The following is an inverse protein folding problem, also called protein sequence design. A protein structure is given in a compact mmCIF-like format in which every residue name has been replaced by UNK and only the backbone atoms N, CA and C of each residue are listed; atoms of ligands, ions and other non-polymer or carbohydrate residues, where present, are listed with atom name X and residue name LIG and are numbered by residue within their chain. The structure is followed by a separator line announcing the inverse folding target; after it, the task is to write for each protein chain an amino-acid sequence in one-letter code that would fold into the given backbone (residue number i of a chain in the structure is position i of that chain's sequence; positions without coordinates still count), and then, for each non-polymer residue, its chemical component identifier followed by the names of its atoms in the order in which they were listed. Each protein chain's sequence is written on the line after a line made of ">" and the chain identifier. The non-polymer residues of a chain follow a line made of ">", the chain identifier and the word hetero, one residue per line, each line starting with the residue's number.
data_IF_530365435000
#
_entry.id   IF_530365435000
#
_cell.length_a   1.000
_cell.length_b   1.000
_cell.length_c   1.000
_cell.angle_alpha   90.00
_cell.angle_beta   90.00
_cell.angle_gamma   90.00
#
_symmetry.space_group_name_H-M   'P 1'
#
loop_
_entity.id
_entity.type
_entity.pdbx_description
1 polymer ?
#
# COMPACT_ATOMS: atom_id res chain seq x y z
N UNK A 1 63.30 -56.34 -20.30
CA UNK A 1 64.78 -55.78 -20.37
C UNK A 1 64.74 -54.72 -20.59
N UNK A 2 65.42 -53.79 -19.68
CA UNK A 2 65.69 -52.01 -19.34
C UNK A 2 64.47 -51.03 -19.76
N UNK A 3 64.08 -50.34 -18.88
CA UNK A 3 64.54 -48.86 -17.97
C UNK A 3 65.41 -47.62 -18.88
N UNK A 4 64.98 -46.64 -19.10
CA UNK A 4 64.82 -45.71 -18.33
C UNK A 4 63.77 -44.37 -18.97
N UNK A 5 64.07 -43.65 -17.98
CA UNK A 5 63.21 -42.36 -17.61
C UNK A 5 64.11 -41.28 -18.58
N UNK A 6 63.40 -39.88 -18.83
CA UNK A 6 62.85 -39.61 -17.72
C UNK A 6 62.20 -38.16 -18.47
N UNK A 7 61.15 -37.40 -17.27
CA UNK A 7 60.10 -36.11 -17.00
C UNK A 7 60.76 -35.15 -17.98
N UNK A 8 60.32 -34.30 -18.50
CA UNK A 8 60.39 -32.75 -18.34
C UNK A 8 58.83 -32.35 -18.34
N UNK A 9 59.40 -31.10 -17.36
CA UNK A 9 58.52 -30.33 -16.46
C UNK A 9 57.44 -29.43 -17.89
N UNK A 10 56.46 -29.28 -17.86
CA UNK A 10 55.84 -27.85 -18.10
C UNK A 10 54.42 -27.22 -17.49
N UNK A 11 55.06 -25.84 -17.42
CA UNK A 11 54.41 -25.48 -16.32
C UNK A 11 52.59 -25.00 -16.66
N UNK A 12 52.14 -25.25 -16.17
CA UNK A 12 50.59 -25.12 -16.55
C UNK A 12 50.38 -23.96 -15.99
N UNK A 13 50.42 -22.73 -17.10
CA UNK A 13 50.00 -21.13 -16.65
C UNK A 13 47.98 -21.59 -16.57
N UNK A 14 48.18 -20.93 -15.47
CA UNK A 14 46.99 -20.75 -14.84
C UNK A 14 45.96 -19.71 -16.04
N UNK A 15 44.84 -19.71 -16.46
CA UNK A 15 44.58 -18.46 -16.86
C UNK A 15 43.52 -17.97 -16.16
N UNK A 16 44.23 -16.71 -15.57
CA UNK A 16 43.54 -15.45 -14.96
C UNK A 16 42.07 -15.56 -15.36
N UNK A 17 40.84 -16.01 -14.48
CA UNK A 17 39.66 -15.86 -15.09
C UNK A 17 39.21 -14.13 -14.76
N UNK A 18 38.88 -13.16 -16.00
CA UNK A 18 38.73 -12.39 -15.86
C UNK A 18 37.26 -12.25 -15.33
N UNK A 19 37.02 -11.65 -14.14
CA UNK A 19 35.69 -11.30 -14.16
C UNK A 19 35.25 -10.18 -14.42
N UNK A 20 34.05 -10.93 -15.05
CA UNK A 20 32.59 -9.95 -16.22
C UNK A 20 32.05 -9.48 -14.78
N UNK A 21 33.08 -8.22 -14.42
CA UNK A 21 31.89 -6.97 -13.28
C UNK A 21 30.90 -6.41 -14.44
N UNK A 22 29.68 -7.48 -14.12
CA UNK A 22 28.58 -6.91 -15.41
C UNK A 22 28.33 -5.10 -14.69
N UNK A 23 28.48 -4.29 -15.20
CA UNK A 23 28.14 -3.13 -15.24
C UNK A 23 26.88 -2.65 -14.90
N UNK A 24 26.59 -2.26 -13.85
CA UNK A 24 24.64 -2.07 -13.03
C UNK A 24 24.34 -1.05 -14.74
N UNK A 25 23.27 -1.24 -14.95
CA UNK A 25 22.85 -0.41 -16.25
C UNK A 25 22.85 1.22 -15.44
N UNK A 26 23.63 1.51 -16.38
CA UNK A 26 23.64 3.44 -16.35
C UNK A 26 22.31 4.05 -16.35
N UNK A 27 21.38 4.54 -14.75
CA UNK A 27 20.14 4.87 -14.94
C UNK A 27 20.30 6.46 -16.04
N UNK A 28 19.69 6.64 -16.70
CA UNK A 28 19.46 8.01 -18.02
C UNK A 28 18.73 8.74 -16.65
N UNK A 29 19.90 10.11 -16.41
CA UNK A 29 19.28 11.22 -16.23
C UNK A 29 18.35 11.67 -16.82
N UNK A 30 18.26 11.79 -17.84
CA UNK A 30 17.32 12.84 -18.56
C UNK A 30 15.71 11.95 -18.75
N UNK A 31 16.09 10.32 -18.77
CA UNK A 31 15.37 9.82 -18.34
C UNK A 31 13.82 10.02 -16.63
N UNK A 32 14.94 10.28 -16.10
CA UNK A 32 14.66 10.43 -14.59
C UNK A 32 14.20 11.85 -14.55
N UNK A 33 14.73 12.86 -15.35
CA UNK A 33 14.79 14.26 -15.44
C UNK A 33 12.90 14.76 -15.62
N UNK A 34 12.90 13.63 -16.87
CA UNK A 34 11.56 13.55 -17.38
C UNK A 34 10.18 12.90 -16.65
N UNK A 35 10.38 11.71 -15.70
CA UNK A 35 9.77 11.05 -14.84
C UNK A 35 9.44 12.50 -13.90
N UNK A 36 10.29 12.84 -13.39
CA UNK A 36 10.28 13.85 -12.32
C UNK A 36 9.12 14.80 -12.79
N UNK A 37 9.15 15.62 -13.54
CA UNK A 37 7.91 16.21 -14.68
C UNK A 37 6.79 15.95 -15.14
N UNK A 38 7.04 14.55 -15.10
CA UNK A 38 5.13 13.79 -15.33
C UNK A 38 4.54 13.00 -14.41
N UNK A 39 5.32 12.98 -13.07
CA UNK A 39 4.58 12.64 -12.40
C UNK A 39 5.28 12.62 -10.87
N UNK A 40 3.76 12.91 -9.89
CA UNK A 40 4.06 13.18 -8.53
C UNK A 40 5.17 11.65 -7.86
N UNK A 41 6.16 12.38 -6.91
CA UNK A 41 6.37 10.94 -6.42
C UNK A 41 5.16 10.39 -5.53
N UNK A 42 5.12 9.27 -5.86
CA UNK A 42 4.30 8.43 -4.62
C UNK A 42 4.79 8.66 -2.98
N UNK A 43 3.67 8.96 -2.22
CA UNK A 43 4.61 8.84 -0.81
C UNK A 43 4.06 8.41 0.02
N UNK A 44 4.68 7.96 1.20
CA UNK A 44 3.85 7.03 2.35
C UNK A 44 4.19 7.03 3.75
N UNK A 45 3.20 6.83 4.51
CA UNK A 45 3.43 7.22 5.86
C UNK A 45 3.69 4.97 6.41
N UNK A 46 4.61 4.69 6.84
CA UNK A 46 4.67 3.50 7.01
C UNK A 46 4.73 3.47 9.04
N UNK A 47 3.50 3.09 9.16
CA UNK A 47 3.11 2.95 10.40
C UNK A 47 4.32 2.25 11.55
N UNK A 48 4.33 2.42 12.95
CA UNK A 48 5.39 1.62 13.21
C UNK A 48 4.37 0.47 14.14
N UNK A 49 3.58 -0.77 13.91
CA UNK A 49 2.74 -1.53 14.33
C UNK A 49 3.06 -3.04 14.81
N UNK A 50 3.03 -3.76 15.69
CA UNK A 50 2.91 -4.90 15.95
C UNK A 50 1.93 -5.64 15.17
N UNK A 51 1.86 -6.85 14.57
CA UNK A 51 0.63 -8.05 14.07
C UNK A 51 -0.39 -7.78 14.54
N UNK A 52 -1.31 -7.67 13.61
CA UNK A 52 -2.72 -7.41 14.53
C UNK A 52 -3.86 -7.65 13.61
N UNK A 53 -5.04 -8.16 14.00
CA UNK A 53 -5.76 -8.83 13.69
C UNK A 53 -7.21 -7.78 13.03
N UNK A 54 -6.84 -6.56 13.03
CA UNK A 54 -7.79 -5.42 12.50
C UNK A 54 -6.95 -4.39 12.56
N UNK A 55 -7.13 -3.24 11.36
CA UNK A 55 -6.78 -1.92 11.09
C UNK A 55 -7.74 -0.89 10.93
N UNK A 56 -7.91 0.40 11.33
CA UNK A 56 -8.37 1.71 11.53
C UNK A 56 -7.85 2.94 10.95
N UNK A 57 -8.34 3.62 10.69
CA UNK A 57 -8.03 4.97 9.76
C UNK A 57 -8.99 5.63 9.23
N UNK A 58 -8.80 7.27 9.72
CA UNK A 58 -9.55 8.28 8.80
C UNK A 58 -9.04 9.04 8.22
N UNK A 59 -9.42 9.56 7.23
CA UNK A 59 -8.69 10.55 6.05
C UNK A 59 -9.54 11.96 5.78
N UNK A 60 -8.59 12.44 5.65
CA UNK A 60 -9.18 13.62 5.57
C UNK A 60 -8.54 14.60 4.07
N UNK A 61 -9.26 14.86 3.07
CA UNK A 61 -8.23 15.15 1.79
C UNK A 61 -9.22 16.63 1.59
N UNK A 62 -7.89 17.99 1.82
CA UNK A 62 -7.45 18.88 1.27
C UNK A 62 -7.43 19.36 0.14
N UNK A 63 -6.76 18.61 -0.90
CA UNK A 63 -6.72 18.74 -2.25
C UNK A 63 -6.60 17.50 -2.75
N UNK A 64 -7.55 17.25 -3.39
CA UNK A 64 -6.84 16.54 -4.75
C UNK A 64 -7.22 16.77 -6.56
N UNK A 65 -6.84 15.58 -6.88
CA UNK A 65 -6.47 16.25 -8.58
C UNK A 65 -6.92 14.72 -9.35
N UNK A 66 -7.66 15.18 -10.60
CA UNK A 66 -7.77 13.97 -11.43
C UNK A 66 -6.58 12.78 -11.67
N UNK A 67 -7.28 11.54 -11.55
CA UNK A 67 -6.08 10.39 -11.11
C UNK A 67 -5.39 10.37 -10.16
N UNK A 68 -6.14 10.68 -8.41
CA UNK A 68 -5.30 10.53 -7.24
C UNK A 68 -5.88 9.40 -6.48
N UNK A 69 -4.62 8.32 -5.57
CA UNK A 69 -5.28 7.39 -5.15
C UNK A 69 -4.72 7.72 -3.87
N UNK A 70 -5.29 8.09 -2.76
CA UNK A 70 -5.67 8.39 -1.11
C UNK A 70 -5.82 7.10 -0.56
N UNK A 71 -4.65 6.18 -0.58
CA UNK A 71 -4.69 4.71 0.37
C UNK A 71 -4.61 5.06 1.85
N UNK A 72 -6.08 4.91 2.13
CA UNK A 72 -6.02 4.86 3.90
C UNK A 72 -5.79 3.70 4.70
N UNK A 73 -5.12 2.16 4.31
CA UNK A 73 -5.14 1.61 5.01
C UNK A 73 -4.51 0.29 4.48
N UNK A 74 -2.84 0.41 3.96
CA UNK A 74 -2.20 -0.44 3.22
C UNK A 74 -1.97 -1.76 4.27
N UNK A 75 -1.51 -2.83 3.99
CA UNK A 75 -0.92 -3.81 4.61
C UNK A 75 -0.02 -5.03 3.95
N UNK A 76 0.24 -6.27 4.63
CA UNK A 76 1.47 -6.93 3.81
C UNK A 76 0.48 -7.84 2.54
N UNK A 77 -0.67 -7.78 2.31
CA UNK A 77 -1.40 -8.30 1.73
C UNK A 77 -2.65 -6.88 1.02
N UNK A 78 -2.86 -6.17 1.27
CA UNK A 78 -3.82 -5.38 -0.10
C UNK A 78 -3.38 -4.02 1.02
N UNK A 79 -4.87 -3.22 0.14
CA UNK A 79 -4.59 -1.62 0.57
C UNK A 79 -6.34 -1.27 0.61
N UNK A 80 -6.73 -0.30 0.89
CA UNK A 80 -8.48 0.24 0.89
C UNK A 80 -7.85 1.44 1.03
N UNK A 81 -8.78 2.14 0.57
CA UNK A 81 -8.78 4.04 0.71
C UNK A 81 -10.22 4.22 -0.72
N UNK A 82 -9.27 5.75 -1.18
CA UNK A 82 -10.22 5.89 -1.79
C UNK A 82 -9.76 6.93 -2.97
N UNK A 83 -10.30 6.92 -4.42
CA UNK A 83 -9.86 7.49 -5.37
C UNK A 83 -10.26 8.83 -6.23
N UNK A 84 -10.08 9.49 -6.87
CA UNK A 84 -10.60 10.45 -8.10
C UNK A 84 -9.75 9.32 -9.42
N UNK A 85 -10.99 9.45 -9.85
CA UNK A 85 -10.67 9.29 -11.19
C UNK A 85 -9.81 9.83 -12.55
N UNK A 86 -9.75 9.67 -13.23
CA UNK A 86 -9.21 10.66 -14.31
C UNK A 86 -10.31 11.15 -14.95
N UNK A 87 -10.90 10.60 -14.93
CA UNK A 87 -12.56 11.31 -15.45
C UNK A 87 -13.44 12.32 -14.16
N UNK A 88 -12.61 12.38 -13.19
CA UNK A 88 -13.19 13.18 -11.76
C UNK A 88 -14.18 12.19 -10.92
N UNK A 89 -14.67 11.33 -11.66
CA UNK A 89 -15.82 10.37 -10.64
C UNK A 89 -14.90 9.63 -9.38
N UNK A 90 -15.22 9.02 -8.11
CA UNK A 90 -15.00 9.10 -6.97
C UNK A 90 -15.06 7.96 -6.48
N UNK A 91 -14.45 7.33 -6.08
CA UNK A 91 -14.82 5.59 -5.80
C UNK A 91 -13.78 5.48 -4.84
N UNK A 92 -14.22 4.30 -3.75
CA UNK A 92 -13.85 3.25 -2.73
C UNK A 92 -13.27 2.49 -2.87
N UNK A 93 -12.06 2.18 -2.81
CA UNK A 93 -11.34 1.01 -3.46
C UNK A 93 -10.82 0.27 -2.13
N UNK A 94 -11.14 -1.62 -2.28
CA UNK A 94 -10.60 -2.09 -1.43
C UNK A 94 -10.06 -3.52 -2.23
N UNK A 95 -8.81 -3.94 -1.88
CA UNK A 95 -8.16 -4.95 -2.71
C UNK A 95 -6.96 -5.49 -1.73
N UNK A 96 -6.58 -7.02 -2.50
CA UNK A 96 -5.86 -8.11 -1.55
C UNK A 96 -5.22 -9.00 -2.82
N UNK A 97 -3.83 -8.86 -2.41
CA UNK A 97 -3.39 -9.70 -3.60
C UNK A 97 -3.46 -11.12 -3.48
N UNK A 98 -3.03 -11.58 -4.50
CA UNK A 98 -3.16 -13.18 -4.45
C UNK A 98 -1.56 -13.75 -4.06
N UNK A 99 -1.80 -14.86 -4.02
CA UNK A 99 -0.20 -15.90 -4.08
C UNK A 99 0.46 -16.27 -4.97
N UNK A 100 0.60 -15.15 -5.79
CA UNK A 100 1.63 -15.66 -7.14
C UNK A 100 2.67 -14.39 -6.79
N UNK A 101 3.47 -14.47 -8.15
CA UNK A 101 4.39 -13.09 -8.54
C UNK A 101 4.24 -13.05 -10.21
N UNK A 102 3.20 -13.62 -10.48
CA UNK A 102 2.85 -13.06 -12.04
C UNK A 102 2.31 -11.55 -11.90
N UNK A 103 2.22 -11.00 -13.01
CA UNK A 103 1.54 -10.04 -13.65
C UNK A 103 0.49 -10.14 -13.99
N UNK A 104 0.21 -11.33 -14.86
CA UNK A 104 -1.04 -11.48 -15.59
C UNK A 104 -2.19 -12.41 -14.63
N UNK A 105 -3.12 -11.82 -14.63
CA UNK A 105 -4.19 -11.94 -13.46
C UNK A 105 -4.27 -13.36 -14.01
N UNK A 106 -4.57 -13.49 -15.43
CA UNK A 106 -5.10 -15.22 -16.30
C UNK A 106 -4.44 -15.84 -15.99
N UNK A 107 -3.25 -15.63 -15.76
CA UNK A 107 -2.31 -17.20 -15.68
C UNK A 107 -2.23 -17.71 -13.82
N UNK A 108 -2.48 -17.45 -13.06
CA UNK A 108 -2.95 -17.44 -11.60
C UNK A 108 -3.19 -18.73 -11.32
N UNK A 109 -2.98 -19.79 -11.01
CA UNK A 109 -3.72 -21.12 -10.61
C UNK A 109 -5.04 -20.56 -9.52
N UNK A 110 -6.10 -21.14 -9.84
CA UNK A 110 -7.15 -21.03 -8.93
C UNK A 110 -6.81 -21.12 -7.08
N UNK A 111 -6.27 -22.24 -6.90
CA UNK A 111 -5.85 -22.47 -5.95
C UNK A 111 -4.77 -21.65 -4.75
N UNK A 112 -4.06 -20.31 -6.09
CA UNK A 112 -3.39 -19.41 -5.59
C UNK A 112 -4.05 -18.00 -5.76
N UNK A 113 -5.34 -18.00 -6.22
CA UNK A 113 -5.90 -16.75 -5.76
C UNK A 113 -6.64 -16.29 -5.10
N UNK A 114 -6.53 -15.30 -4.54
CA UNK A 114 -7.41 -14.43 -3.58
C UNK A 114 -9.08 -14.67 -4.20
N UNK A 115 -10.06 -15.12 -3.40
CA UNK A 115 -11.28 -15.18 -4.12
C UNK A 115 -12.53 -14.07 -3.01
N UNK A 116 -13.38 -13.68 -3.82
CA UNK A 116 -14.62 -12.81 -2.96
C UNK A 116 -15.41 -14.16 -2.35
N UNK A 117 -15.43 -13.91 -1.37
CA UNK A 117 -16.52 -15.16 -0.32
C UNK A 117 -17.85 -14.34 -0.25
N UNK A 118 -17.75 -12.68 0.20
CA UNK A 118 -19.64 -12.11 0.62
C UNK A 118 -19.14 -10.38 -0.41
N UNK A 119 -19.63 -10.14 -0.82
CA UNK A 119 -19.77 -8.30 -1.22
C UNK A 119 -21.20 -7.64 -0.87
N UNK A 120 -21.05 -6.41 -0.32
CA UNK A 120 -21.39 -5.59 -0.10
C UNK A 120 -22.62 -5.31 -0.65
N UNK A 121 -23.95 -4.44 -0.25
CA UNK A 121 -25.34 -4.06 -1.33
C UNK A 121 -24.14 -2.83 -1.95
N UNK A 122 -24.18 -2.97 -3.80
CA UNK A 122 -23.93 -1.67 -4.17
C UNK A 122 -22.78 -2.01 -4.80
N UNK A 123 -21.58 -2.88 -4.15
CA UNK A 123 -20.10 -3.20 -4.20
C UNK A 123 -20.24 -3.73 -5.48
N UNK A 124 -19.24 -3.63 -6.34
CA UNK A 124 -18.84 -4.44 -7.34
C UNK A 124 -17.26 -4.91 -7.51
N UNK A 125 -17.22 -5.87 -8.12
CA UNK A 125 -15.45 -6.76 -7.69
C UNK A 125 -15.24 -6.84 -9.24
N UNK A 126 -13.78 -7.44 -9.15
CA UNK A 126 -12.95 -7.76 -10.27
C UNK A 126 -11.48 -8.11 -9.73
N UNK A 127 -10.91 -8.67 -10.92
CA UNK A 127 -9.33 -8.91 -10.40
C UNK A 127 -8.23 -7.88 -11.02
N UNK A 128 -7.30 -8.00 -10.74
CA UNK A 128 -6.39 -6.66 -11.43
C UNK A 128 -4.59 -7.57 -11.51
N UNK A 129 -4.13 -6.94 -12.45
CA UNK A 129 -3.05 -7.61 -12.42
C UNK A 129 -1.96 -6.02 -12.80
N UNK A 130 -0.89 -6.47 -13.33
CA UNK A 130 0.14 -5.72 -13.58
C UNK A 130 1.32 -5.49 -12.64
N UNK A 131 0.93 -4.93 -11.49
CA UNK A 131 1.78 -4.54 -10.18
C UNK A 131 1.53 -6.02 -9.22
N UNK A 132 1.47 -7.34 -9.89
CA UNK A 132 1.24 -8.03 -9.01
C UNK A 132 -0.38 -8.73 -9.58
N UNK A 133 -0.87 -9.25 -9.25
CA UNK A 133 -2.30 -9.87 -9.47
C UNK A 133 -3.14 -10.06 -7.90
N UNK A 134 -3.98 -10.17 -7.85
CA UNK A 134 -5.29 -10.41 -6.93
C UNK A 134 -7.20 -9.67 -7.17
N UNK A 135 -7.42 -9.57 -6.39
CA UNK A 135 -9.06 -9.30 -6.15
C UNK A 135 -9.19 -8.17 -5.90
N UNK A 136 -10.07 -7.17 -6.20
CA UNK A 136 -10.60 -5.73 -5.86
C UNK A 136 -11.90 -6.00 -6.21
N UNK A 137 -12.19 -4.73 -5.13
CA UNK A 137 -13.88 -4.24 -5.24
C UNK A 137 -13.93 -2.70 -5.32
N UNK A 138 -14.66 -2.09 -5.38
CA UNK A 138 -15.12 -0.74 -5.99
C UNK A 138 -16.73 -0.47 -5.16
N UNK A 139 -16.92 0.41 -4.48
CA UNK A 139 -17.91 1.62 -4.51
C UNK A 139 -18.08 2.70 -4.66
N UNK A 140 -18.78 3.59 -5.43
CA UNK A 140 -19.04 4.83 -6.42
C UNK A 140 -19.70 5.11 -4.74
N UNK A 141 -18.69 6.55 -4.53
CA UNK A 141 -18.91 7.48 -3.50
C UNK A 141 -18.00 8.73 -3.50
N UNK A 142 -19.17 9.65 -3.73
CA UNK A 142 -18.88 11.30 -4.26
C UNK A 142 -18.10 11.89 -2.97
N UNK A 143 -16.84 11.22 -2.58
CA UNK A 143 -15.94 11.93 -1.10
C UNK A 143 -15.99 13.72 -1.54
N UNK A 144 -15.77 14.62 -0.42
CA UNK A 144 -15.44 15.85 -0.71
C UNK A 144 -14.48 16.47 -0.11
N UNK A 145 -13.25 17.39 -0.36
CA UNK A 145 -12.60 18.00 0.22
C UNK A 145 -12.92 18.68 1.67
N UNK A 146 -12.12 18.16 2.38
CA UNK A 146 -12.42 18.58 3.76
C UNK A 146 -13.43 17.54 5.04
N UNK A 147 -13.97 16.49 3.93
CA UNK A 147 -14.63 15.26 4.21
C UNK A 147 -13.85 14.46 5.22
N UNK A 148 -14.31 13.61 6.15
CA UNK A 148 -13.43 12.66 7.12
C UNK A 148 -14.42 11.37 6.93
N UNK A 149 -13.63 10.49 5.96
CA UNK A 149 -13.78 8.94 5.59
C UNK A 149 -13.42 7.79 6.19
N UNK A 150 -13.92 7.49 6.96
CA UNK A 150 -13.15 5.89 7.85
C UNK A 150 -13.57 4.61 7.49
N UNK A 151 -12.01 3.81 7.27
CA UNK A 151 -11.61 3.15 6.90
C UNK A 151 -11.35 1.63 7.75
N UNK A 152 -11.69 0.81 7.94
CA UNK A 152 -11.82 -0.46 8.85
C UNK A 152 -11.38 -1.42 7.41
N UNK A 153 -10.23 -2.21 8.55
CA UNK A 153 -10.28 -3.62 7.53
C UNK A 153 -9.90 -4.36 8.62
N UNK A 154 -10.41 -6.32 8.75
CA UNK A 154 -10.05 -6.97 9.70
C UNK A 154 -9.37 -8.34 8.51
N UNK A 155 -8.31 -8.80 9.24
CA UNK A 155 -7.88 -10.33 8.94
C UNK A 155 -8.53 -11.20 9.94
N UNK A 156 -9.11 -12.01 9.58
CA UNK A 156 -10.17 -13.05 10.35
C UNK A 156 -9.63 -14.76 9.89
N UNK A 157 -9.04 -15.52 10.77
CA UNK A 157 -8.54 -16.86 10.21
C UNK A 157 -9.77 -17.43 10.02
N UNK A 158 -9.89 -18.17 8.86
CA UNK A 158 -11.04 -19.36 8.81
C UNK A 158 -10.28 -20.90 8.83
N UNK A 159 -11.04 -21.98 8.80
CA UNK A 159 -10.58 -23.35 7.89
C UNK A 159 -11.74 -23.61 7.65
N UNK A 160 -11.33 -24.49 6.72
CA UNK A 160 -12.25 -25.54 5.53
C UNK A 160 -11.73 -26.45 5.10
N UNK A 161 -12.43 -27.62 5.73
CA UNK A 161 -11.50 -29.50 4.85
C UNK A 161 -10.21 -29.32 5.26
N UNK A 162 -9.86 -29.00 6.61
CA UNK A 162 -8.48 -28.79 7.49
C UNK A 162 -7.74 -27.70 6.64
N UNK A 163 -7.90 -27.02 5.46
CA UNK A 163 -7.23 -25.85 4.54
C UNK A 163 -7.82 -24.62 5.82
N UNK A 164 -6.15 -24.14 6.19
CA UNK A 164 -6.18 -22.45 6.86
C UNK A 164 -5.97 -21.58 5.76
N UNK A 165 -6.91 -20.62 6.19
CA UNK A 165 -7.58 -19.64 5.31
C UNK A 165 -7.25 -18.22 6.32
N UNK A 166 -6.68 -17.22 5.35
CA UNK A 166 -7.03 -15.76 5.98
C UNK A 166 -8.50 -15.00 5.32
N UNK A 167 -8.96 -14.55 6.08
CA UNK A 167 -10.40 -13.63 5.15
C UNK A 167 -10.08 -11.95 5.47
N UNK A 168 -10.25 -11.75 4.28
CA UNK A 168 -9.93 -9.89 4.80
C UNK A 168 -11.41 -9.34 4.80
N UNK A 169 -11.87 -8.51 5.68
CA UNK A 169 -13.34 -7.56 5.38
C UNK A 169 -12.38 -6.35 5.51
N UNK A 170 -13.43 -5.77 4.64
CA UNK A 170 -13.46 -4.38 4.52
C UNK A 170 -14.37 -3.48 4.43
N UNK A 171 -14.45 -2.54 5.24
CA UNK A 171 -15.61 -1.93 5.54
C UNK A 171 -15.24 -0.16 5.69
N UNK A 172 -16.38 0.85 5.07
CA UNK A 172 -15.77 2.33 4.86
C UNK A 172 -17.21 2.85 5.65
N UNK A 173 -16.78 4.01 6.67
CA UNK A 173 -17.79 4.19 7.07
C UNK A 173 -18.82 5.37 5.73
N UNK A 174 -20.00 5.21 5.34
CA UNK A 174 -20.76 6.02 4.07
C UNK A 174 -21.26 7.52 5.18
N UNK A 175 -21.11 8.43 5.15
CA UNK A 175 -21.25 9.61 6.02
C UNK A 175 -22.31 10.27 5.26
N UNK A 176 -22.68 9.84 3.86
CA UNK A 176 -24.43 10.13 3.39
C UNK A 176 -25.28 9.37 3.68
N UNK A 177 -25.35 7.73 4.14
CA UNK A 177 -25.96 6.96 4.88
C UNK A 177 -26.17 6.53 6.26
N UNK A 178 -25.14 7.36 7.06
CA UNK A 178 -24.73 7.41 8.46
C UNK A 178 -24.54 5.56 8.73
N UNK A 179 -23.68 4.62 8.08
CA UNK A 179 -23.69 3.82 8.13
C UNK A 179 -22.31 2.68 7.56
N UNK A 180 -22.02 2.06 7.92
CA UNK A 180 -20.90 0.92 8.01
C UNK A 180 -21.45 0.64 6.69
N UNK A 181 -20.42 0.71 5.22
CA UNK A 181 -20.79 -0.20 4.35
C UNK A 181 -19.29 -1.29 3.95
N UNK A 182 -19.82 -2.58 4.26
CA UNK A 182 -19.24 -3.70 3.78
C UNK A 182 -19.47 -3.73 2.90
N UNK A 183 -17.75 -3.74 2.06
CA UNK A 183 -16.90 -3.52 0.61
C UNK A 183 -17.29 -5.17 0.01
N UNK A 184 -16.24 -6.06 0.81
CA UNK A 184 -16.16 -7.20 0.17
C UNK A 184 -14.92 -8.36 1.45
N UNK A 185 -15.59 -9.46 1.94
CA UNK A 185 -14.88 -10.30 2.48
C UNK A 185 -13.85 -11.42 1.00
N UNK A 186 -12.55 -10.89 0.99
CA UNK A 186 -11.83 -11.80 -0.07
C UNK A 186 -10.62 -12.55 0.89
N UNK A 187 -10.82 -14.00 0.44
CA UNK A 187 -10.30 -15.07 1.26
C UNK A 187 -8.77 -15.61 0.40
N UNK A 188 -7.71 -15.51 1.00
CA UNK A 188 -6.04 -16.02 0.54
C UNK A 188 -5.86 -17.32 0.81
N UNK A 189 -5.40 -17.72 0.41
CA UNK A 189 -4.85 -19.41 0.78
C UNK A 189 -3.77 -19.29 1.31
N UNK A 190 -3.40 -17.84 2.18
CA UNK A 190 -2.24 -18.09 3.17
C UNK A 190 -2.46 -18.42 4.53
N UNK A 191 -1.95 -19.12 4.98
CA UNK A 191 -1.85 -19.49 6.44
C UNK A 191 -2.14 -18.60 7.43
N UNK A 192 -3.45 -17.79 7.62
CA UNK A 192 -3.41 -17.57 9.25
C UNK A 192 -2.61 -16.38 8.99
N UNK A 193 -2.49 -15.61 8.38
CA UNK A 193 -1.27 -14.72 8.70
C UNK A 193 -1.99 -13.59 8.79
N UNK A 194 -2.03 -12.78 9.97
CA UNK A 194 -2.49 -11.22 10.38
C UNK A 194 -2.07 -9.98 9.49
N UNK A 195 -2.36 -9.30 9.72
CA UNK A 195 -2.02 -7.87 9.25
C UNK A 195 -0.35 -6.81 9.75
N UNK A 196 0.19 -6.63 9.07
CA UNK A 196 1.56 -6.29 9.32
C UNK A 196 2.12 -5.22 8.19
N UNK A 197 2.44 -4.54 8.85
CA UNK A 197 3.18 -3.55 7.73
C UNK A 197 2.44 -2.37 7.26
N UNK A 198 1.42 -1.96 8.63
CA UNK A 198 0.35 -1.10 8.33
C UNK A 198 1.25 0.26 7.55
N UNK A 199 0.89 0.87 6.49
CA UNK A 199 0.81 1.66 5.55
C UNK A 199 -0.23 3.17 5.14
N UNK A 200 -0.23 4.50 4.60
CA UNK A 200 -0.83 5.02 4.02
C UNK A 200 0.06 5.58 2.93
N UNK A 201 -0.82 5.70 1.58
CA UNK A 201 -0.07 7.19 0.94
C UNK A 201 -0.72 7.71 -0.18
N UNK A 202 -0.43 8.42 -0.74
CA UNK A 202 -0.74 9.22 -1.98
C UNK A 202 -0.46 9.12 -3.28
N UNK A 203 -0.64 8.63 -4.09
CA UNK A 203 -0.58 8.56 -5.29
C UNK A 203 -0.86 9.47 -6.36
N UNK A 204 0.00 9.43 -7.29
CA UNK A 204 -0.60 10.34 -8.72
C UNK A 204 -0.62 9.20 -10.08
N UNK A 205 -1.63 8.63 -10.66
CA UNK A 205 -1.43 7.38 -11.19
C UNK A 205 -2.22 8.07 -12.31
N UNK A 206 -2.35 9.15 -12.55
CA UNK A 206 -2.40 10.13 -14.13
C UNK A 206 -1.37 9.99 -14.61
N UNK A 207 -0.36 10.24 -14.03
CA UNK A 207 1.28 10.11 -15.14
C UNK A 207 0.92 10.94 -16.20
N UNK A 208 1.13 12.33 -15.96
CA UNK A 208 0.94 13.54 -16.65
C UNK A 208 1.86 14.63 -16.52
N UNK A 209 2.25 15.42 -17.46
CA UNK A 209 2.53 16.60 -17.20
C UNK A 209 1.85 18.10 -16.61
N UNK A 210 0.51 17.77 -16.74
CA UNK A 210 -0.39 18.67 -15.84
C UNK A 210 -0.67 17.73 -14.74
N UNK A 211 -0.80 17.04 -14.43
CA UNK A 211 -1.18 16.20 -13.11
C UNK A 211 -0.26 16.84 -12.10
N UNK A 212 0.78 16.17 -12.70
CA UNK A 212 2.05 16.82 -11.63
C UNK A 212 2.04 18.37 -11.32
N UNK A 213 1.60 18.84 -11.27
CA UNK A 213 2.11 20.55 -11.46
C UNK A 213 0.13 20.83 -10.27
N UNK A 214 -0.60 19.47 -10.15
CA UNK A 214 -1.04 20.12 -9.13
C UNK A 214 -0.94 19.37 -7.50
N UNK A 215 -1.39 20.29 -6.63
CA UNK A 215 -0.93 19.47 -5.02
C UNK A 215 -1.73 18.85 -4.57
N UNK A 216 -1.89 17.81 -4.24
CA UNK A 216 -2.39 16.41 -3.26
C UNK A 216 -2.01 16.28 -2.01
N UNK A 217 -3.28 16.57 -1.37
CA UNK A 217 -2.80 16.73 0.20
C UNK A 217 -4.09 15.64 0.83
N UNK A 218 -3.48 15.27 2.16
CA UNK A 218 -4.46 14.58 2.73
C UNK A 218 -4.10 14.07 4.50
N UNK A 219 -4.61 14.27 4.94
CA UNK A 219 -4.41 13.89 6.48
C UNK A 219 -4.47 12.75 6.94
N UNK A 220 -4.25 11.77 7.78
CA UNK A 220 -4.52 10.37 8.01
C UNK A 220 -4.17 10.61 9.52
N UNK A 221 -5.54 10.44 10.29
CA UNK A 221 -5.49 10.92 11.84
C UNK A 221 -6.85 9.59 12.27
N UNK A 222 -6.23 9.46 13.29
CA UNK A 222 -6.98 9.02 14.01
C UNK A 222 -7.19 7.26 14.42
N UNK A 223 -5.74 6.80 13.67
CA UNK A 223 -5.05 5.42 13.35
C UNK A 223 -5.30 4.34 14.45
N UNK A 224 -5.82 3.33 14.08
CA UNK A 224 -5.65 2.42 15.32
C UNK A 224 -5.19 0.89 14.52
N UNK A 225 -4.76 -0.05 15.67
CA UNK A 225 -4.60 -1.62 15.68
C UNK A 225 -4.77 -2.43 16.16
N UNK A 226 -5.70 -3.24 15.86
CA UNK A 226 -6.36 -4.00 16.76
C UNK A 226 -5.38 -5.30 17.29
N UNK A 227 -4.37 -5.80 18.41
CA UNK A 227 -3.53 -6.32 18.82
C UNK A 227 -4.52 -7.73 18.72
N UNK A 228 -3.88 -9.13 19.01
CA UNK A 228 -4.32 -10.25 18.83
C UNK A 228 -5.48 -10.51 20.37
N UNK A 229 -4.99 -9.68 21.35
CA UNK A 229 -5.05 -10.13 22.53
C UNK A 229 -7.03 -9.02 22.43
N UNK A 230 -7.22 -8.81 21.66
CA UNK A 230 -8.31 -7.78 21.28
C UNK A 230 -7.93 -6.23 21.81
N UNK A 231 -6.65 -6.07 22.66
CA UNK A 231 -6.70 -4.49 22.88
C UNK A 231 -6.28 -3.62 21.37
N UNK A 232 -7.09 -2.49 21.49
CA UNK A 232 -6.55 -1.42 20.53
C UNK A 232 -5.64 -0.44 21.11
N UNK A 233 -4.44 -0.06 20.06
CA UNK A 233 -3.55 0.41 19.95
C UNK A 233 -3.53 1.64 19.07
N UNK A 234 -3.32 2.56 19.73
CA UNK A 234 -3.23 3.69 19.06
C UNK A 234 -1.83 3.92 17.77
N UNK A 235 -1.89 3.75 16.54
CA UNK A 235 -0.54 4.36 15.23
C UNK A 235 -0.33 5.97 15.31
N UNK A 236 0.84 6.13 16.36
CA UNK A 236 1.50 7.53 16.54
C UNK A 236 2.55 7.58 16.55
N UNK A 237 3.08 6.49 15.54
CA UNK A 237 4.62 6.92 15.13
C UNK A 237 4.57 6.54 13.68
N UNK A 238 5.25 7.28 12.70
CA UNK A 238 4.99 6.69 11.15
C UNK A 238 6.22 7.32 10.35
N UNK A 239 6.88 5.82 9.50
CA UNK A 239 8.04 6.44 8.52
C UNK A 239 7.47 7.54 7.52
N UNK A 240 8.15 8.62 7.12
CA UNK A 240 7.58 9.24 5.89
C UNK A 240 8.93 8.68 4.69
N UNK A 241 7.90 8.06 3.34
CA UNK A 241 8.91 7.65 2.77
C UNK A 241 8.52 7.45 1.26
N UNK A 242 8.92 7.28 0.08
CA UNK A 242 8.62 8.01 -1.16
C UNK A 242 8.96 6.47 -2.22
N UNK A 243 8.31 6.75 -3.71
CA UNK A 243 8.82 5.70 -4.12
C UNK A 243 9.91 5.99 -4.57
N UNK A 244 10.21 5.03 -6.10
CA UNK A 244 11.62 5.39 -6.96
C UNK A 244 11.39 6.58 -7.64
N UNK A 245 10.41 7.11 -8.16
CA UNK A 245 10.49 9.01 -8.39
C UNK A 245 11.29 10.11 -8.28
N UNK A 246 11.77 10.45 -9.04
CA UNK A 246 13.10 11.35 -8.82
C UNK A 246 11.88 12.88 -8.08
N UNK A 247 11.18 12.58 -8.18
CA UNK A 247 10.53 14.20 -8.22
C UNK A 247 10.83 14.45 -6.57
N UNK A 248 10.70 15.88 -6.02
CA UNK A 248 10.88 16.45 -4.98
C UNK A 248 10.00 17.33 -4.27
N UNK A 249 9.06 17.71 -4.85
CA UNK A 249 7.91 18.21 -4.34
C UNK A 249 6.84 17.37 -3.55
N UNK A 250 7.81 16.78 -2.27
CA UNK A 250 6.67 16.14 -1.40
C UNK A 250 7.08 16.88 -0.16
N UNK A 251 6.01 16.58 0.71
CA UNK A 251 6.26 17.16 2.12
C UNK A 251 5.21 16.01 2.97
N UNK A 252 5.89 15.80 4.01
CA UNK A 252 5.03 15.13 5.26
C UNK A 252 5.32 15.71 6.90
N UNK A 253 4.18 15.38 7.91
CA UNK A 253 3.66 15.69 9.28
C UNK A 253 3.31 15.58 9.84
N UNK A 254 3.46 15.89 11.33
CA UNK A 254 2.15 15.97 12.12
C UNK A 254 1.13 17.06 11.86
N UNK A 255 0.03 16.60 11.55
CA UNK A 255 -1.11 17.68 11.68
C UNK A 255 -2.25 17.16 12.57
N UNK A 256 -2.81 18.11 13.40
CA UNK A 256 -3.94 17.19 14.67
C UNK A 256 -3.27 16.52 15.18
N UNK A 257 -3.98 15.30 15.21
CA UNK A 257 -3.57 13.69 16.64
C UNK A 257 -3.09 12.95 15.42
N UNK A 258 -2.62 13.24 13.82
CA UNK A 258 -2.17 12.14 12.63
C UNK A 258 -1.06 12.74 12.56
N UNK A 259 -1.12 12.38 11.19
CA UNK A 259 0.22 13.31 9.92
C UNK A 259 -0.69 13.28 8.49
N UNK A 260 -0.25 14.27 7.93
CA UNK A 260 -0.15 14.19 6.61
C UNK A 260 0.50 14.14 5.45
N UNK A 261 0.08 13.67 4.30
CA UNK A 261 0.96 13.95 2.94
C UNK A 261 1.08 14.55 2.25
N UNK A 262 1.79 15.24 1.05
CA UNK A 262 1.70 16.37 0.25
C UNK A 262 2.42 15.74 -0.84
N UNK A 263 2.29 15.94 -1.94
CA UNK A 263 3.03 16.06 -3.09
C UNK A 263 2.23 16.28 -4.76
N UNK A 264 3.26 16.83 -5.60
CA UNK A 264 3.17 17.21 -6.26
C UNK A 264 2.91 19.24 -6.22
N UNK A 265 2.48 19.76 -7.20
CA UNK A 265 2.72 21.20 -7.59
C UNK A 265 3.74 21.68 -7.07
N UNK A 266 3.53 22.63 -6.22
CA UNK A 266 4.84 23.91 -6.00
C UNK A 266 5.15 23.65 -4.47
N UNK A 267 4.92 21.80 -4.05
CA UNK A 267 5.44 21.82 -2.70
C UNK A 267 6.62 21.79 -2.44
N UNK A 268 6.77 22.06 -1.41
CA UNK A 268 8.40 22.35 -0.99
C UNK A 268 8.69 21.41 0.39
N UNK A 269 9.76 20.65 0.44
CA UNK A 269 10.07 19.65 1.51
C UNK A 269 10.05 20.14 3.02
N UNK A 270 9.00 21.27 3.79
CA UNK A 270 9.62 22.06 5.03
C UNK A 270 9.33 21.23 5.88
N UNK A 271 8.83 20.54 6.41
CA UNK A 271 8.39 19.69 7.84
C UNK A 271 9.07 18.76 7.91
N UNK A 272 9.08 18.01 7.21
CA UNK A 272 10.08 16.98 7.40
C UNK A 272 10.71 15.64 6.42
N UNK A 273 11.73 15.86 6.79
CA UNK A 273 12.95 14.97 5.54
C UNK A 273 11.84 13.83 5.02
N UNK A 274 12.47 13.67 4.24
CA UNK A 274 12.03 12.18 3.45
C UNK A 274 13.08 11.02 3.85
N UNK A 275 12.34 9.80 4.15
CA UNK A 275 12.83 9.11 5.29
C UNK A 275 12.86 8.98 6.71
N UNK A 276 12.35 10.31 7.18
CA UNK A 276 12.51 10.44 8.58
C UNK A 276 11.63 9.52 9.64
N UNK A 277 11.79 9.56 10.86
CA UNK A 277 10.11 8.88 11.57
C UNK A 277 9.70 10.09 12.08
N UNK A 278 8.33 10.17 12.30
CA UNK A 278 7.72 11.11 12.65
C UNK A 278 6.74 10.51 13.89
N UNK A 279 6.93 11.51 14.98
CA UNK A 279 5.98 10.85 16.15
C UNK A 279 5.04 11.87 16.54
N UNK A 280 3.65 11.16 16.18
CA UNK A 280 2.87 12.06 16.90
C UNK A 280 2.17 12.13 18.53
N UNK A 281 1.40 12.41 18.79
CA UNK A 281 1.14 12.55 20.04
C UNK A 281 0.84 11.56 20.82
N UNK A 282 0.52 11.41 22.50
CA UNK A 282 0.04 10.04 23.06
C UNK A 282 -0.71 9.91 23.28
N UNK A 283 -2.01 9.40 22.12
CA UNK A 283 -3.02 9.85 22.11
C UNK A 283 -4.04 9.08 23.41
N UNK A 284 -4.72 9.90 24.06
CA UNK A 284 -6.02 9.23 24.93
C UNK A 284 -7.33 9.15 24.00
N UNK A 285 -7.24 8.95 22.62
CA UNK A 285 -8.94 9.01 22.05
C UNK A 285 -9.64 7.87 21.61
N UNK A 286 -10.50 8.18 22.00
CA UNK A 286 -11.75 7.00 21.88
C UNK A 286 -11.85 6.46 20.31
N UNK A 287 -11.54 5.32 20.08
CA UNK A 287 -12.28 4.65 19.21
C UNK A 287 -13.70 5.27 18.57
N UNK A 288 -14.22 5.11 17.82
CA UNK A 288 -15.61 5.24 17.32
C UNK A 288 -16.49 4.41 17.36
N UNK A 289 -17.19 4.55 17.97
CA UNK A 289 -18.87 4.12 18.30
C UNK A 289 -19.20 3.52 17.16
N UNK A 290 -19.84 1.97 17.15
CA UNK A 290 -19.68 0.78 16.33
C UNK A 290 -18.62 0.27 15.74
N UNK A 291 -17.46 0.57 15.65
CA UNK A 291 -16.32 -0.08 15.36
C UNK A 291 -16.11 -1.87 15.69
N UNK A 292 -16.29 -1.99 16.93
CA UNK A 292 -16.23 -2.64 18.05
C UNK A 292 -16.98 -3.99 17.23
N UNK A 293 -18.44 -3.74 16.89
CA UNK A 293 -19.58 -4.12 16.56
C UNK A 293 -19.08 -4.85 15.24
N UNK A 294 -18.74 -4.72 14.23
CA UNK A 294 -18.29 -5.10 13.21
C UNK A 294 -17.13 -6.33 13.75
N UNK A 295 -16.53 -6.46 14.49
CA UNK A 295 -15.86 -7.26 14.55
C UNK A 295 -16.10 -8.24 15.66
N UNK A 296 -17.52 -8.46 15.91
CA UNK A 296 -18.05 -9.56 16.79
C UNK A 296 -18.28 -10.69 15.71
#
# INVERSE_FOLDING_TARGET
>A
MKLFNPVFASALLIPCVASLLHAAPKVDAAKLADEAKRQCRSIHLGYQMKESTALYNEIVVANSAPGTYFCALGFNRGYFGMQELANGKKLIIFSVWDKSQTNDKHAVEESKRARVLETGEGVRTGRFGGEGTGAQSFYDYDWKNGETVRFLVQAKQSVVDGTTFTDFKGWFYDNQRKQWQHMTTLRTPTTGIKLRGGYSFVEDFRRNYKSAKIMRRARFQNTWAKMNDGTWTPLTTARFTGDRNPATNVDAGKEGDGFFLQTGGDTEMKTNKLWSTMQGDKRTGKMPEGVKDLLK
#
